data_IF_728623763013
#
_entry.id   IF_728623763013
#
_cell.length_a   1.000
_cell.length_b   1.000
_cell.length_c   1.000
_cell.angle_alpha   90.00
_cell.angle_beta   90.00
_cell.angle_gamma   90.00
#
_symmetry.space_group_name_H-M   'P 1'
#
loop_
_entity.id
_entity.type
_entity.pdbx_description
1 polymer ?
#
# COMPACT_ATOMS: atom_id res chain seq x y z
N UNK A 1 4.43 11.00 -45.49
CA UNK A 1 5.88 10.34 -44.82
C UNK A 1 6.31 10.48 -43.61
N UNK A 2 5.18 9.48 -42.47
CA UNK A 2 5.75 9.10 -40.75
C UNK A 2 5.46 9.76 -40.01
N UNK A 3 4.30 9.90 -39.12
CA UNK A 3 4.86 10.16 -37.82
C UNK A 3 4.10 9.39 -37.04
N UNK A 4 3.81 7.75 -36.35
CA UNK A 4 3.70 6.46 -35.95
C UNK A 4 2.56 6.80 -35.01
N UNK A 5 1.42 5.92 -34.59
CA UNK A 5 0.50 6.35 -34.02
C UNK A 5 1.45 5.87 -32.43
N UNK A 6 0.31 6.55 -31.44
CA UNK A 6 0.64 6.45 -29.94
C UNK A 6 1.03 4.63 -29.03
N UNK A 7 2.08 4.96 -28.22
CA UNK A 7 1.81 4.28 -27.52
C UNK A 7 1.45 3.17 -26.69
N UNK A 8 1.17 2.49 -27.06
CA UNK A 8 0.41 0.88 -26.25
C UNK A 8 0.05 1.13 -24.87
N UNK A 9 -0.79 1.36 -24.07
CA UNK A 9 -0.94 0.78 -23.15
C UNK A 9 -0.34 -0.26 -22.55
N UNK A 10 0.64 -0.46 -21.77
CA UNK A 10 1.55 -1.33 -21.14
C UNK A 10 1.21 -1.04 -19.31
N UNK A 11 0.13 -2.79 -19.29
CA UNK A 11 -0.73 -2.73 -18.21
C UNK A 11 0.54 -2.38 -16.86
N UNK A 12 0.20 -1.91 -15.69
CA UNK A 12 1.06 -1.93 -14.92
C UNK A 12 0.71 -3.53 -14.19
N UNK A 13 2.16 -3.86 -14.76
CA UNK A 13 2.38 -5.34 -14.37
C UNK A 13 3.28 -5.18 -13.35
N UNK A 14 3.03 -6.16 -11.90
CA UNK A 14 4.07 -6.11 -10.94
C UNK A 14 5.70 -7.02 -11.44
N UNK A 15 6.70 -5.90 -11.93
CA UNK A 15 8.34 -6.37 -12.48
C UNK A 15 8.28 -7.51 -11.01
N UNK A 16 8.16 -8.43 -11.44
CA UNK A 16 8.87 -10.11 -10.87
C UNK A 16 9.71 -9.96 -11.63
N UNK A 17 11.00 -9.07 -11.55
CA UNK A 17 12.58 -9.36 -11.98
C UNK A 17 13.23 -10.31 -11.89
N UNK A 18 12.49 -11.77 -12.64
CA UNK A 18 13.48 -12.90 -12.19
C UNK A 18 15.00 -12.61 -13.02
N UNK A 19 15.95 -12.30 -11.98
CA UNK A 19 17.47 -13.05 -12.90
C UNK A 19 18.37 -13.96 -11.32
N UNK A 20 19.16 -14.95 -11.81
CA UNK A 20 19.36 -15.85 -11.26
C UNK A 20 20.42 -15.93 -9.93
N UNK A 21 19.73 -16.49 -8.90
CA UNK A 21 20.74 -16.97 -7.78
C UNK A 21 20.39 -18.62 -7.54
N UNK A 22 20.76 -19.60 -8.74
CA UNK A 22 20.20 -20.62 -8.10
C UNK A 22 21.41 -20.99 -6.50
N UNK A 23 20.10 -21.29 -5.69
CA UNK A 23 20.57 -22.05 -4.64
C UNK A 23 19.28 -21.88 -3.86
N UNK A 24 18.49 -23.44 -4.07
CA UNK A 24 17.10 -23.71 -3.53
C UNK A 24 16.85 -24.09 -2.03
N UNK A 25 16.33 -22.75 -1.41
CA UNK A 25 15.54 -23.03 0.02
C UNK A 25 14.17 -22.18 -0.86
N UNK A 26 13.09 -23.07 -0.80
CA UNK A 26 11.37 -21.98 -0.92
C UNK A 26 11.38 -20.96 -0.38
N UNK A 27 11.40 -20.25 -0.82
CA UNK A 27 11.26 -19.01 -0.15
C UNK A 27 9.87 -18.38 -0.64
N UNK A 28 8.95 -19.26 0.76
CA UNK A 28 7.68 -18.89 1.06
C UNK A 28 7.87 -17.39 1.39
N UNK A 29 6.90 -16.36 1.45
CA UNK A 29 6.61 -15.12 1.85
C UNK A 29 6.28 -15.67 3.12
N UNK A 30 7.22 -15.42 4.44
CA UNK A 30 6.94 -16.04 5.50
C UNK A 30 6.85 -14.81 5.94
N UNK A 31 5.46 -14.11 6.17
CA UNK A 31 5.33 -13.12 7.04
C UNK A 31 6.27 -13.23 8.38
N UNK A 32 6.26 -12.14 8.58
CA UNK A 32 7.45 -11.53 10.14
C UNK A 32 6.49 -12.43 11.18
N UNK A 33 7.11 -13.73 11.66
CA UNK A 33 6.55 -14.93 13.09
C UNK A 33 7.26 -15.26 12.77
N UNK A 34 8.69 -14.74 14.03
CA UNK A 34 9.23 -15.88 14.74
C UNK A 34 9.55 -16.72 14.51
N UNK A 35 10.88 -17.19 13.51
CA UNK A 35 11.59 -18.09 12.73
C UNK A 35 12.49 -18.80 14.08
N UNK A 36 11.45 -19.44 14.78
CA UNK A 36 12.14 -20.59 15.66
C UNK A 36 13.48 -20.44 16.29
N UNK A 37 13.49 -19.90 17.47
CA UNK A 37 15.45 -19.38 17.52
C UNK A 37 15.72 -20.35 18.18
N UNK A 38 15.90 -21.34 17.95
CA UNK A 38 16.58 -22.82 18.62
C UNK A 38 17.96 -22.31 18.45
N UNK A 39 18.84 -23.10 19.63
CA UNK A 39 19.70 -22.91 19.80
C UNK A 39 21.15 -23.65 19.19
N UNK A 40 20.55 -24.74 17.85
CA UNK A 40 21.13 -25.29 17.08
C UNK A 40 20.93 -24.34 16.15
N UNK A 41 20.24 -23.89 15.32
CA UNK A 41 19.96 -22.38 14.59
C UNK A 41 21.58 -21.61 14.68
N UNK A 42 20.86 -20.89 15.84
CA UNK A 42 21.62 -20.14 16.61
C UNK A 42 23.53 -20.36 16.45
N UNK A 43 23.71 -21.73 16.97
CA UNK A 43 25.01 -22.21 16.31
C UNK A 43 25.36 -22.25 15.11
N UNK A 44 24.92 -22.65 14.21
CA UNK A 44 25.09 -22.84 12.54
C UNK A 44 25.34 -21.38 12.11
N UNK A 45 24.11 -20.58 12.71
CA UNK A 45 24.00 -19.34 11.78
C UNK A 45 25.69 -18.42 12.89
N UNK A 46 26.34 -18.31 14.11
CA UNK A 46 27.80 -18.20 14.41
C UNK A 46 28.57 -18.78 13.63
N UNK A 47 28.78 -19.90 13.63
CA UNK A 47 29.90 -20.63 13.05
C UNK A 47 29.45 -20.18 11.05
N UNK A 48 28.60 -20.03 10.52
CA UNK A 48 28.66 -19.25 8.78
C UNK A 48 28.61 -17.78 8.81
N UNK A 49 28.54 -17.35 10.22
CA UNK A 49 28.90 -15.42 10.50
C UNK A 49 27.96 -14.93 9.90
N UNK A 50 26.51 -15.30 9.77
CA UNK A 50 25.45 -15.09 9.42
C UNK A 50 24.70 -14.10 11.09
N UNK A 51 24.71 -13.13 10.88
CA UNK A 51 24.11 -12.19 12.11
C UNK A 51 22.22 -12.66 11.74
N UNK A 52 21.53 -13.52 13.01
CA UNK A 52 20.06 -13.72 12.46
C UNK A 52 19.92 -12.65 13.71
N UNK A 53 20.02 -11.61 14.33
CA UNK A 53 19.26 -10.90 15.39
C UNK A 53 18.49 -9.96 14.93
N UNK A 54 17.17 -9.09 14.80
CA UNK A 54 16.70 -8.16 14.42
C UNK A 54 17.57 -7.16 13.98
N UNK A 55 18.69 -6.90 14.79
CA UNK A 55 19.62 -5.81 14.60
C UNK A 55 20.18 -5.89 13.18
N UNK A 56 20.85 -7.66 13.24
CA UNK A 56 21.53 -8.09 11.94
C UNK A 56 20.92 -8.16 10.93
N UNK A 57 19.08 -8.09 10.70
CA UNK A 57 18.97 -8.75 9.90
C UNK A 57 18.18 -7.10 9.54
N UNK A 58 17.66 -6.02 10.39
CA UNK A 58 17.48 -4.97 10.10
C UNK A 58 19.02 -3.89 9.26
N UNK A 59 20.10 -4.47 9.64
CA UNK A 59 21.47 -4.06 9.11
C UNK A 59 21.52 -4.26 7.19
N UNK A 60 20.68 -5.31 7.30
CA UNK A 60 21.19 -5.79 5.77
C UNK A 60 19.91 -4.94 5.07
N UNK A 61 18.55 -4.40 5.41
CA UNK A 61 17.95 -3.48 4.82
C UNK A 61 18.07 -2.11 4.88
N UNK A 62 19.41 -1.73 5.81
CA UNK A 62 19.74 -0.38 5.95
C UNK A 62 21.17 -0.38 4.76
N UNK A 63 21.71 -1.41 3.74
CA UNK A 63 22.96 -1.48 2.99
C UNK A 63 22.85 -0.41 1.89
N UNK A 64 21.22 0.45 2.09
CA UNK A 64 21.01 1.30 0.76
C UNK A 64 20.53 2.86 0.70
N UNK A 65 20.60 3.28 -0.09
CA UNK A 65 20.02 5.30 0.23
C UNK A 65 18.62 4.69 0.01
N UNK A 66 17.97 6.17 0.65
CA UNK A 66 16.50 5.62 1.04
C UNK A 66 16.22 7.03 0.33
N UNK A 67 15.02 7.63 -0.67
CA UNK A 67 14.80 8.81 -1.13
C UNK A 67 13.27 8.82 -0.83
N UNK A 68 13.49 10.34 0.49
CA UNK A 68 11.77 10.26 0.50
C UNK A 68 11.13 12.10 -0.30
N UNK A 69 10.11 11.46 -0.87
CA UNK A 69 9.85 12.94 -1.68
C UNK A 69 8.43 13.17 -1.15
N UNK A 70 8.50 14.51 -0.37
CA UNK A 70 7.15 15.10 0.16
C UNK A 70 6.81 16.24 -0.36
N UNK A 71 5.70 16.82 0.16
CA UNK A 71 5.25 18.07 -0.52
C UNK A 71 3.28 17.88 -0.29
N UNK A 72 2.89 19.43 -0.03
CA UNK A 72 1.28 19.46 -0.36
C UNK A 72 0.62 18.62 -1.48
N UNK A 73 -0.36 18.22 -1.18
CA UNK A 73 -1.18 17.61 -2.31
C UNK A 73 -0.91 17.88 -3.35
N UNK A 74 -1.16 17.60 -4.69
CA UNK A 74 -1.77 17.92 -6.12
C UNK A 74 0.19 18.17 -6.62
N UNK A 75 0.82 18.37 -5.81
CA UNK A 75 2.60 18.95 -6.12
C UNK A 75 3.10 18.13 -7.42
N UNK A 76 2.94 17.00 -7.30
CA UNK A 76 3.38 15.96 -8.57
C UNK A 76 4.17 15.45 -7.75
N UNK A 77 4.73 15.10 -6.49
CA UNK A 77 5.09 13.92 -5.43
C UNK A 77 5.45 12.56 -6.04
N UNK A 78 4.10 12.09 -6.53
CA UNK A 78 4.05 10.80 -7.03
C UNK A 78 5.28 10.29 -8.49
N UNK A 79 4.30 11.99 -9.28
CA UNK A 79 4.91 11.74 -10.82
C UNK A 79 6.85 11.67 -10.70
N UNK A 80 7.25 12.83 -9.31
CA UNK A 80 8.49 13.12 -9.47
C UNK A 80 8.98 11.84 -8.28
N UNK A 81 8.63 10.81 -7.54
CA UNK A 81 8.96 9.96 -7.21
C UNK A 81 8.74 8.72 -8.19
N UNK A 82 8.22 8.30 -9.21
CA UNK A 82 7.65 7.64 -10.15
C UNK A 82 9.20 7.52 -11.22
N UNK A 83 9.37 9.08 -11.16
CA UNK A 83 10.93 9.34 -12.64
C UNK A 83 12.25 9.13 -11.89
N UNK A 84 12.04 9.25 -10.92
CA UNK A 84 13.82 9.12 -9.37
C UNK A 84 13.73 7.42 -9.99
N UNK A 85 12.31 6.90 -9.48
CA UNK A 85 12.34 5.24 -9.66
C UNK A 85 13.05 4.38 -10.84
N UNK A 86 12.69 5.23 -12.08
CA UNK A 86 13.08 4.20 -13.33
C UNK A 86 14.16 5.36 -13.73
N UNK A 87 14.92 6.59 -13.03
CA UNK A 87 15.94 6.82 -13.76
C UNK A 87 17.07 5.63 -12.95
N UNK A 88 17.01 5.52 -11.41
CA UNK A 88 18.04 4.83 -10.85
C UNK A 88 18.27 3.80 -10.75
N UNK A 89 16.31 2.91 -11.19
CA UNK A 89 16.23 1.53 -11.05
C UNK A 89 16.00 1.26 -9.91
N UNK A 90 15.20 2.34 -8.90
CA UNK A 90 14.84 1.90 -7.43
C UNK A 90 13.20 1.80 -7.26
N UNK A 91 13.27 1.17 -6.30
CA UNK A 91 11.91 0.27 -6.04
C UNK A 91 11.33 2.14 -5.69
N UNK A 92 9.65 2.09 -6.04
CA UNK A 92 9.23 3.12 -5.65
C UNK A 92 7.78 2.57 -4.79
N UNK A 93 7.65 3.58 -3.54
CA UNK A 93 6.77 3.03 -2.62
C UNK A 93 6.32 3.80 -2.56
N UNK A 94 4.66 3.59 -2.20
CA UNK A 94 3.80 5.11 -1.76
C UNK A 94 3.16 4.70 -0.27
N UNK A 95 3.10 5.70 0.67
CA UNK A 95 2.33 5.10 1.26
C UNK A 95 0.93 4.80 1.75
N UNK A 96 0.44 5.69 1.14
CA UNK A 96 -1.06 5.49 0.83
C UNK A 96 -1.24 3.82 0.19
N UNK A 97 -0.50 3.12 -0.63
CA UNK A 97 -0.82 1.90 -1.17
C UNK A 97 -0.12 0.88 0.04
N UNK A 98 0.72 1.08 1.02
CA UNK A 98 1.39 0.19 1.75
C UNK A 98 0.13 0.28 2.86
N UNK A 99 -0.40 1.40 3.14
CA UNK A 99 -1.52 1.45 4.39
C UNK A 99 -3.06 0.67 3.52
N UNK A 100 -3.29 1.13 2.41
CA UNK A 100 -4.36 0.31 1.96
C UNK A 100 -4.39 -1.23 1.83
N UNK A 101 -3.02 -1.29 1.54
CA UNK A 101 -2.82 -2.67 1.15
C UNK A 101 -2.72 -3.52 2.76
N UNK A 102 -2.12 -3.08 4.03
CA UNK A 102 -1.75 -3.50 5.16
C UNK A 102 -3.56 -3.22 5.93
N UNK A 103 -4.49 -2.55 5.78
CA UNK A 103 -6.26 -2.55 5.55
C UNK A 103 -6.49 -4.02 5.08
N UNK A 104 -5.75 -3.91 3.93
CA UNK A 104 -6.79 -5.27 3.27
C UNK A 104 -6.57 -6.62 3.73
N UNK A 105 -5.28 -6.84 3.67
CA UNK A 105 -4.45 -7.78 4.07
C UNK A 105 -4.77 -9.16 5.46
N UNK A 106 -5.51 -8.33 6.44
CA UNK A 106 -5.63 -8.90 7.76
C UNK A 106 -4.46 -9.44 8.50
N UNK A 107 -3.50 -9.40 8.09
CA UNK A 107 -1.88 -9.95 8.55
C UNK A 107 -1.20 -9.18 9.57
N UNK A 108 -1.74 -7.83 10.12
CA UNK A 108 -1.37 -6.75 11.15
C UNK A 108 -2.54 -6.65 11.90
N UNK A 109 -2.10 -6.10 13.70
CA UNK A 109 -2.78 -5.99 14.52
C UNK A 109 -3.54 -4.55 14.29
N UNK A 110 -2.94 -4.06 13.49
CA UNK A 110 -3.11 -2.52 13.05
C UNK A 110 -4.05 -2.47 11.60
N UNK A 111 -3.51 -3.44 10.88
CA UNK A 111 -4.87 -3.76 9.81
C UNK A 111 -5.58 -3.52 9.95
N UNK A 112 -5.69 -4.64 10.82
CA UNK A 112 -6.91 -5.33 11.35
C UNK A 112 -8.28 -4.47 12.37
N UNK A 113 -7.15 -3.45 13.00
CA UNK A 113 -7.59 -2.20 13.83
C UNK A 113 -8.17 -1.63 13.00
N UNK A 114 -7.56 -1.10 12.02
CA UNK A 114 -7.74 0.25 11.21
C UNK A 114 -9.09 -0.42 10.56
N UNK A 115 -9.18 -1.72 10.07
CA UNK A 115 -10.12 -2.17 8.90
C UNK A 115 -11.84 -1.96 10.09
N UNK A 116 -11.45 -2.25 11.05
CA UNK A 116 -12.74 -2.78 12.05
C UNK A 116 -13.18 -1.19 12.30
N UNK A 117 -12.16 -0.30 12.52
CA UNK A 117 -12.96 0.96 12.18
C UNK A 117 -13.26 1.92 10.87
N UNK A 118 -12.80 1.56 9.69
CA UNK A 118 -13.44 1.58 8.56
C UNK A 118 -14.15 1.18 8.37
N UNK A 119 -14.46 0.28 8.39
CA UNK A 119 -16.06 -0.99 8.32
C UNK A 119 -17.13 -0.15 9.07
N UNK A 120 -16.67 0.24 10.57
CA UNK A 120 -17.67 0.84 11.71
C UNK A 120 -18.16 2.12 10.95
N UNK A 121 -17.28 3.21 10.20
CA UNK A 121 -17.40 4.22 9.73
C UNK A 121 -18.23 4.37 8.58
N UNK A 122 -17.90 3.23 7.55
CA UNK A 122 -19.06 3.05 6.53
C UNK A 122 -20.17 2.72 6.57
N UNK A 123 -20.46 2.51 8.06
CA UNK A 123 -21.35 1.57 8.46
C UNK A 123 -22.53 3.18 8.88
N UNK A 124 -21.90 3.61 9.48
CA UNK A 124 -22.38 5.11 10.10
C UNK A 124 -22.66 6.26 9.00
N UNK A 125 -21.69 6.30 8.42
CA UNK A 125 -22.24 7.61 7.08
C UNK A 125 -22.66 7.04 6.07
N UNK A 126 -23.29 5.51 5.98
CA UNK A 126 -24.45 5.14 5.04
C UNK A 126 -25.80 5.09 6.13
N UNK A 127 -25.71 5.71 6.77
CA UNK A 127 -26.86 6.02 7.74
C UNK A 127 -27.01 7.37 7.83
N UNK A 128 -26.47 8.34 7.94
CA UNK A 128 -26.43 10.20 7.54
C UNK A 128 -26.91 9.93 6.31
N UNK A 129 -26.03 9.68 5.50
CA UNK A 129 -26.19 10.21 3.87
C UNK A 129 -27.68 9.74 3.48
N UNK A 130 -28.30 8.36 4.19
CA UNK A 130 -29.78 8.41 4.31
C UNK A 130 -30.53 9.31 5.19
N UNK A 131 -30.84 10.17 5.81
CA UNK A 131 -31.08 10.92 6.61
C UNK A 131 -30.95 12.04 5.57
N UNK A 132 -29.41 12.40 5.25
CA UNK A 132 -29.48 13.87 4.36
C UNK A 132 -30.45 13.75 2.96
N UNK A 133 -30.42 12.48 2.89
CA UNK A 133 -30.94 12.29 1.23
C UNK A 133 -32.76 12.74 1.60
N UNK A 134 -33.32 11.42 2.82
CA UNK A 134 -34.25 12.10 3.22
C UNK A 134 -35.04 13.46 3.73
N UNK A 135 -34.12 14.34 4.12
CA UNK A 135 -34.17 15.48 5.12
C UNK A 135 -34.12 16.53 3.24
N UNK A 136 -33.15 16.00 2.22
CA UNK A 136 -33.54 16.93 0.79
C UNK A 136 -34.17 16.68 0.06
N UNK A 137 -34.94 15.41 0.09
CA UNK A 137 -36.63 15.14 -0.27
C UNK A 137 -37.54 15.95 0.12
N UNK A 138 -37.73 15.70 1.75
CA UNK A 138 -38.83 16.45 2.04
C UNK A 138 -38.81 18.05 1.98
N UNK A 139 -37.51 18.54 1.94
CA UNK A 139 -37.55 19.91 1.52
C UNK A 139 -37.65 20.80 0.20
N UNK A 140 -36.90 19.14 -0.97
CA UNK A 140 -37.81 19.63 -2.08
C UNK A 140 -39.09 19.56 -2.33
N UNK A 141 -40.07 18.67 -1.89
CA UNK A 141 -41.21 18.04 -1.66
C UNK A 141 -41.75 19.45 -0.88
N UNK A 142 -41.67 20.44 0.14
CA UNK A 142 -41.88 21.49 0.57
C UNK A 142 -42.03 23.19 -0.27
N UNK A 143 -40.92 22.89 -1.09
CA UNK A 143 -40.48 23.84 -1.83
C UNK A 143 -41.51 23.75 -3.26
N UNK A 144 -41.70 22.41 -3.90
CA UNK A 144 -42.45 22.24 -4.83
C UNK A 144 -44.03 22.59 -4.44
N UNK A 145 -44.76 22.43 -3.05
CA UNK A 145 -46.32 22.78 -2.42
C UNK A 145 -46.26 24.65 -2.62
N UNK A 146 -44.78 25.37 -1.90
CA UNK A 146 -44.80 26.44 -2.48
C UNK A 146 -45.27 26.95 -3.55
N UNK A 147 -44.98 26.73 -4.94
CA UNK A 147 -44.55 27.06 -5.90
C UNK A 147 -45.77 26.69 -7.11
N UNK A 148 -46.96 26.27 -6.27
CA UNK A 148 -48.33 25.70 -6.94
C UNK A 148 -49.09 27.30 -7.46
N UNK A 149 -48.86 27.68 -8.16
CA UNK A 149 -50.12 29.42 -8.03
C UNK A 149 -51.55 28.74 -8.53
N UNK A 150 -52.55 28.99 -7.73
CA UNK A 150 -53.87 29.12 -7.99
C UNK A 150 -54.23 29.33 -9.59
#
# INVERSE_FOLDING_TARGET
MIRVPGRQEADFSTCSCTAECRRSTASSKEAAGELEDSPVRRAIARHLGIDISAEGRAAQNRRGIVIIVHGAPLTGKTSAAVALSKYYGAACLSMDAVVTDAISERSSSAGLRARELCIRAAIEQSHRESEDIAESSLLLMAIRQSCCPL
#
